data_IF_841906163744
#
_entry.id   IF_841906163744
#
_cell.length_a   1.000
_cell.length_b   1.000
_cell.length_c   1.000
_cell.angle_alpha   90.00
_cell.angle_beta   90.00
_cell.angle_gamma   90.00
#
_symmetry.space_group_name_H-M   'P 1'
#
loop_
_entity.id
_entity.type
_entity.pdbx_description
1 polymer ?
#
# COMPACT_ATOMS: atom_id res chain seq x y z
N UNK A 1 -24.05 -29.73 -6.44
CA UNK A 1 -24.28 -28.46 -5.99
C UNK A 1 -24.10 -28.31 -4.08
N UNK A 2 -23.15 -27.72 -3.58
CA UNK A 2 -23.41 -27.60 -2.38
C UNK A 2 -24.19 -26.22 -2.29
N UNK A 3 -25.68 -26.76 -0.85
CA UNK A 3 -26.41 -26.36 -0.49
C UNK A 3 -26.58 -24.98 -0.21
N UNK A 4 -27.42 -24.45 -0.88
CA UNK A 4 -27.69 -22.66 -0.95
C UNK A 4 -27.96 -22.75 0.64
N UNK A 5 -27.08 -21.60 1.06
CA UNK A 5 -27.32 -21.31 2.72
C UNK A 5 -28.76 -20.50 2.15
N UNK A 6 -29.31 -20.28 3.18
CA UNK A 6 -30.21 -18.98 2.88
C UNK A 6 -29.60 -17.74 3.18
N UNK A 7 -29.14 -16.70 2.78
CA UNK A 7 -28.68 -15.45 2.80
C UNK A 7 -29.30 -15.06 4.28
N UNK A 8 -30.40 -14.72 4.54
CA UNK A 8 -30.86 -14.18 5.72
C UNK A 8 -30.46 -14.62 7.17
N UNK A 9 -30.48 -16.12 7.09
CA UNK A 9 -29.98 -16.83 8.52
C UNK A 9 -28.60 -16.50 8.88
N UNK A 10 -27.52 -16.59 7.92
CA UNK A 10 -26.17 -16.26 7.73
C UNK A 10 -26.50 -14.42 8.49
N UNK A 11 -26.97 -13.59 7.70
CA UNK A 11 -26.99 -12.15 7.82
C UNK A 11 -27.56 -12.20 9.43
N UNK A 12 -28.49 -12.91 9.87
CA UNK A 12 -29.00 -12.83 11.52
C UNK A 12 -27.64 -12.50 12.40
N UNK A 13 -26.18 -13.46 11.69
CA UNK A 13 -25.29 -13.98 13.07
C UNK A 13 -23.98 -12.70 12.82
N UNK A 14 -24.29 -11.95 11.30
CA UNK A 14 -23.08 -10.82 10.94
C UNK A 14 -23.55 -9.85 11.49
N UNK A 15 -23.02 -9.36 13.24
CA UNK A 15 -23.89 -7.80 13.23
C UNK A 15 -24.47 -6.90 12.10
N UNK A 16 -25.40 -6.22 12.16
CA UNK A 16 -26.04 -5.00 11.18
C UNK A 16 -24.90 -4.34 10.52
N UNK A 17 -24.27 -3.66 11.88
CA UNK A 17 -23.06 -3.02 11.52
C UNK A 17 -22.19 -3.13 10.87
N UNK A 18 -21.61 -4.73 10.97
CA UNK A 18 -20.82 -5.08 9.77
C UNK A 18 -20.87 -5.30 8.34
N UNK A 19 -22.23 -5.46 8.12
CA UNK A 19 -22.65 -5.72 6.76
C UNK A 19 -22.96 -4.67 6.19
N UNK A 20 -23.49 -3.78 7.02
CA UNK A 20 -23.66 -2.39 6.58
C UNK A 20 -22.70 -1.50 5.08
N UNK A 21 -21.38 -1.52 5.51
CA UNK A 21 -20.49 -1.21 4.41
C UNK A 21 -20.56 -1.61 3.32
N UNK A 22 -20.79 -2.92 3.36
CA UNK A 22 -21.18 -4.15 2.23
C UNK A 22 -22.52 -3.99 1.54
N UNK A 23 -23.41 -3.69 2.43
CA UNK A 23 -24.67 -3.47 1.95
C UNK A 23 -24.88 -2.27 0.89
N UNK A 24 -24.24 -1.20 1.49
CA UNK A 24 -24.11 -0.20 0.78
C UNK A 24 -23.49 -0.05 -0.55
N UNK A 25 -22.39 -1.06 -0.75
CA UNK A 25 -21.80 -1.54 -1.82
C UNK A 25 -22.47 -2.05 -2.85
N UNK A 26 -23.26 -2.88 -2.31
CA UNK A 26 -24.42 -3.81 -3.14
C UNK A 26 -25.94 -2.95 -3.34
N UNK A 27 -25.93 -1.80 -3.19
CA UNK A 27 -27.57 -1.38 -3.34
C UNK A 27 -28.55 -1.42 -3.07
N UNK A 28 -27.86 -1.81 -2.00
CA UNK A 28 -29.60 -2.79 -1.10
C UNK A 28 -29.50 -4.66 -1.08
N UNK A 29 -28.89 -4.74 -2.17
CA UNK A 29 -28.94 -6.48 -2.69
C UNK A 29 -27.85 -6.87 -0.75
N UNK A 30 -29.01 -8.12 -0.45
CA UNK A 30 -28.15 -8.74 0.81
C UNK A 30 -27.40 -9.55 0.25
N UNK A 31 -27.99 -10.34 -0.66
CA UNK A 31 -26.78 -11.66 -1.26
C UNK A 31 -25.73 -11.14 -1.77
N UNK A 32 -25.61 -10.34 -3.07
CA UNK A 32 -24.57 -9.60 -3.14
C UNK A 32 -23.88 -9.13 -2.16
N UNK A 33 -24.03 -8.11 -1.20
CA UNK A 33 -23.51 -8.09 -0.16
C UNK A 33 -22.39 -8.90 1.08
N UNK A 34 -23.36 -10.42 0.76
CA UNK A 34 -22.53 -11.22 1.37
C UNK A 34 -21.77 -12.06 0.87
N UNK A 35 -21.53 -11.91 -0.02
CA UNK A 35 -20.75 -12.65 -1.65
C UNK A 35 -19.79 -11.29 -1.29
N UNK A 36 -20.19 -9.96 -1.05
CA UNK A 36 -18.79 -9.07 -0.98
C UNK A 36 -18.07 -9.21 -0.01
N UNK A 37 -18.39 -9.72 1.54
CA UNK A 37 -18.24 -9.64 2.12
C UNK A 37 -17.13 -11.16 2.17
N UNK A 38 -17.51 -12.18 2.02
CA UNK A 38 -16.45 -13.42 2.00
C UNK A 38 -15.53 -12.92 0.95
N UNK A 39 -15.74 -12.02 -0.18
CA UNK A 39 -14.43 -11.87 -1.16
C UNK A 39 -13.95 -11.43 -0.21
N UNK A 40 -14.00 -10.22 0.50
CA UNK A 40 -12.97 -9.47 1.32
C UNK A 40 -12.62 -10.64 2.19
N UNK A 41 -13.38 -11.57 3.08
CA UNK A 41 -12.66 -12.02 3.76
C UNK A 41 -11.55 -13.24 3.07
N UNK A 42 -11.87 -13.88 2.01
CA UNK A 42 -10.97 -14.29 0.98
C UNK A 42 -9.53 -13.88 0.59
N UNK A 43 -10.01 -12.66 0.19
CA UNK A 43 -8.88 -11.68 -0.03
C UNK A 43 -7.68 -11.59 0.94
N UNK A 44 -8.48 -10.93 1.97
CA UNK A 44 -7.59 -11.22 3.34
C UNK A 44 -6.72 -12.38 3.82
N UNK A 45 -7.06 -13.64 3.52
CA UNK A 45 -6.28 -14.77 3.71
C UNK A 45 -5.08 -15.08 2.93
N UNK A 46 -5.49 -14.76 1.47
CA UNK A 46 -4.71 -14.78 0.28
C UNK A 46 -3.45 -14.22 0.51
N UNK A 47 -4.08 -12.19 0.66
CA UNK A 47 -3.02 -11.47 1.68
C UNK A 47 -2.27 -11.98 2.19
N UNK A 48 -2.54 -12.29 3.46
CA UNK A 48 -1.86 -12.70 4.61
C UNK A 48 -0.80 -13.79 4.28
N UNK A 49 -1.19 -14.67 3.29
CA UNK A 49 -0.01 -16.05 3.01
C UNK A 49 1.30 -15.10 2.59
N UNK A 50 1.40 -14.32 1.67
CA UNK A 50 2.54 -13.21 0.89
C UNK A 50 3.01 -12.30 2.00
N UNK A 51 2.50 -11.90 3.11
CA UNK A 51 2.92 -10.70 3.91
C UNK A 51 3.16 -11.78 5.42
N UNK A 52 2.82 -13.35 5.63
CA UNK A 52 3.69 -14.44 6.16
C UNK A 52 4.97 -14.71 5.78
N UNK A 53 5.10 -14.87 4.52
CA UNK A 53 6.41 -15.26 4.14
C UNK A 53 7.36 -13.57 4.10
N UNK A 54 6.65 -13.04 4.00
CA UNK A 54 7.69 -11.43 3.94
C UNK A 54 8.03 -11.38 5.54
N UNK A 55 7.43 -11.67 6.67
CA UNK A 55 7.41 -11.46 8.07
C UNK A 55 9.08 -12.77 8.29
N UNK A 56 9.01 -13.69 7.67
CA UNK A 56 10.39 -14.85 7.81
C UNK A 56 11.50 -14.03 7.25
N UNK A 57 11.14 -14.01 6.27
CA UNK A 57 12.38 -13.37 5.24
C UNK A 57 12.98 -11.95 5.90
N UNK A 58 11.77 -11.07 6.20
CA UNK A 58 12.54 -9.80 7.29
C UNK A 58 13.32 -9.92 8.33
N UNK A 59 12.38 -11.06 8.82
CA UNK A 59 13.13 -11.61 10.61
C UNK A 59 14.47 -11.91 10.36
N UNK A 60 14.58 -12.61 9.27
CA UNK A 60 15.69 -13.51 9.18
C UNK A 60 17.32 -12.80 8.88
N UNK A 61 16.40 -11.92 7.59
CA UNK A 61 17.83 -10.81 7.38
C UNK A 61 18.22 -10.03 7.98
N UNK A 62 17.32 -9.59 8.94
CA UNK A 62 17.91 -8.71 9.89
C UNK A 62 18.38 -9.52 11.15
N UNK A 63 18.03 -10.47 11.71
CA UNK A 63 18.84 -11.63 12.45
C UNK A 63 20.24 -12.00 12.60
N UNK A 64 20.31 -11.91 10.76
CA UNK A 64 21.55 -12.37 10.44
C UNK A 64 22.49 -11.52 10.49
N UNK A 65 22.03 -10.38 9.89
CA UNK A 65 23.19 -8.89 10.71
C UNK A 65 23.38 -8.69 11.72
N UNK A 66 22.22 -8.76 12.59
CA UNK A 66 22.66 -8.46 14.17
C UNK A 66 23.75 -9.49 15.05
N UNK A 67 23.41 -10.69 14.26
CA UNK A 67 24.05 -11.55 14.49
C UNK A 67 26.08 -11.47 14.06
N UNK A 68 26.23 -10.66 12.81
CA UNK A 68 27.31 -10.60 13.17
C UNK A 68 27.95 -9.41 13.58
N UNK A 69 27.05 -8.21 13.64
CA UNK A 69 27.53 -7.29 14.11
C UNK A 69 27.78 -7.17 15.80
N UNK A 70 27.30 -8.13 16.12
CA UNK A 70 27.41 -8.37 17.93
C UNK A 70 28.48 -9.56 18.00
N UNK A 71 28.85 -9.94 16.97
CA UNK A 71 30.16 -11.00 16.40
C UNK A 71 30.07 -11.89 17.41
N UNK A 72 28.46 -12.80 17.81
CA UNK A 72 28.23 -13.96 18.04
C UNK A 72 28.88 -15.13 18.45
N UNK A 73 29.68 -15.27 16.85
CA UNK A 73 30.43 -16.45 16.67
C UNK A 73 31.75 -16.46 17.54
N UNK A 74 32.40 -15.06 18.26
CA UNK A 74 33.54 -15.24 19.36
C UNK A 74 32.43 -14.67 20.88
N UNK A 75 31.48 -14.35 20.62
CA UNK A 75 30.64 -13.45 22.05
C UNK A 75 30.21 -15.07 22.56
N UNK A 76 29.96 -15.96 21.96
CA UNK A 76 28.62 -16.79 22.31
C UNK A 76 27.66 -16.68 22.83
N UNK A 77 26.91 -15.05 22.86
CA UNK A 77 26.06 -14.82 23.61
C UNK A 77 25.07 -14.03 21.80
N UNK A 78 23.80 -15.16 22.79
CA UNK A 78 23.15 -13.57 21.41
C UNK A 78 22.87 -12.48 21.41
N UNK A 79 22.06 -12.21 20.24
CA UNK A 79 23.05 -10.27 20.07
C UNK A 79 21.39 -10.07 21.09
N UNK A 80 20.09 -10.47 21.19
CA UNK A 80 19.11 -10.21 21.81
C UNK A 80 19.21 -10.62 23.27
N UNK A 81 20.31 -10.87 23.35
CA UNK A 81 20.55 -10.79 25.16
C UNK A 81 21.87 -9.84 25.94
N UNK A 82 22.49 -9.17 24.72
CA UNK A 82 23.42 -7.81 24.68
C UNK A 82 22.73 -6.77 25.10
N UNK A 83 23.68 -6.11 25.25
CA UNK A 83 23.23 -4.28 25.57
C UNK A 83 23.21 -3.82 23.97
N UNK A 84 21.76 -3.26 23.97
CA UNK A 84 21.80 -2.64 22.53
C UNK A 84 21.41 -1.36 22.94
N UNK A 85 22.01 -0.40 22.05
CA UNK A 85 21.65 1.47 22.63
C UNK A 85 20.46 1.48 22.19
N UNK A 86 19.64 1.87 23.11
CA UNK A 86 18.01 2.56 22.92
C UNK A 86 17.31 1.57 22.76
N UNK A 87 18.28 -0.01 23.62
CA UNK A 87 17.46 -1.16 23.41
C UNK A 87 16.60 -1.74 24.34
N UNK A 88 15.97 -1.13 25.52
CA UNK A 88 14.83 -0.80 26.31
C UNK A 88 13.52 -1.99 26.16
N UNK A 89 12.78 -1.28 24.98
CA UNK A 89 11.61 -1.97 24.53
C UNK A 89 12.12 -3.46 24.03
N UNK A 90 13.23 -3.56 23.30
CA UNK A 90 13.69 -4.54 22.83
C UNK A 90 14.13 -5.74 24.09
N UNK A 91 14.60 -5.65 24.93
CA UNK A 91 14.77 -5.77 26.03
C UNK A 91 13.19 -6.76 26.44
N UNK A 92 12.15 -5.61 27.16
CA UNK A 92 11.08 -5.88 26.99
C UNK A 92 9.97 -6.82 25.99
N UNK A 93 10.34 -6.72 25.01
CA UNK A 93 9.72 -7.77 23.98
C UNK A 93 10.31 -9.33 24.04
N UNK A 94 11.70 -8.87 24.11
CA UNK A 94 12.53 -10.13 23.74
C UNK A 94 12.05 -11.04 25.20
N UNK A 95 12.15 -10.78 26.13
CA UNK A 95 11.61 -10.85 27.95
C UNK A 95 10.46 -11.63 27.99
N UNK A 96 9.27 -10.71 27.25
CA UNK A 96 7.92 -11.09 27.07
C UNK A 96 8.24 -12.48 26.42
N UNK A 97 8.49 -12.56 24.98
CA UNK A 97 8.78 -14.14 24.35
C UNK A 97 8.85 -15.34 25.04
N UNK A 98 10.49 -14.98 26.05
CA UNK A 98 10.98 -15.87 26.72
C UNK A 98 10.24 -16.37 28.18
N UNK A 99 9.85 -15.68 28.53
CA UNK A 99 8.55 -15.78 30.07
C UNK A 99 7.44 -16.71 28.64
N UNK A 100 7.33 -16.53 27.91
CA UNK A 100 5.95 -17.66 27.83
C UNK A 100 7.01 -18.69 26.58
N UNK A 101 8.11 -18.79 26.79
CA UNK A 101 8.51 -19.86 25.90
C UNK A 101 9.25 -20.70 27.18
N UNK A 102 9.74 -20.32 28.46
CA UNK A 102 10.32 -21.03 29.26
C UNK A 102 9.34 -21.82 29.89
N UNK A 103 8.09 -21.94 30.03
CA UNK A 103 7.19 -22.92 31.02
C UNK A 103 7.00 -24.03 29.91
N UNK A 104 7.16 -24.19 28.61
CA UNK A 104 7.08 -25.08 27.68
C UNK A 104 8.42 -26.01 27.11
N UNK A 105 9.24 -25.61 27.93
CA UNK A 105 11.00 -25.71 27.63
C UNK A 105 11.43 -25.77 25.71
N UNK A 106 10.58 -24.48 25.03
CA UNK A 106 11.32 -24.17 24.08
C UNK A 106 11.85 -22.86 23.90
N UNK A 107 12.99 -22.29 24.93
CA UNK A 107 13.50 -21.36 24.67
C UNK A 107 14.85 -21.27 24.18
N UNK A 108 14.64 -21.81 22.84
CA UNK A 108 15.33 -21.11 21.76
C UNK A 108 15.46 -20.45 21.05
N UNK A 109 16.82 -20.07 20.13
CA UNK A 109 17.10 -19.11 19.33
C UNK A 109 15.55 -18.77 18.38
N UNK A 110 15.49 -19.96 17.63
CA UNK A 110 14.75 -19.89 16.85
C UNK A 110 13.24 -19.73 17.09
N UNK A 111 12.97 -20.33 18.26
CA UNK A 111 11.85 -20.10 18.64
C UNK A 111 11.39 -18.60 19.08
N UNK A 112 12.65 -17.66 19.78
CA UNK A 112 12.64 -16.74 20.73
C UNK A 112 12.20 -15.60 18.98
N UNK A 113 13.49 -15.73 18.07
CA UNK A 113 13.33 -14.73 17.10
C UNK A 113 11.76 -14.93 16.04
N UNK A 114 10.97 -16.05 16.51
CA UNK A 114 9.97 -16.25 15.66
C UNK A 114 9.20 -16.01 16.24
N UNK A 115 9.26 -16.18 17.75
CA UNK A 115 8.07 -15.44 19.00
C UNK A 115 7.53 -14.29 18.92
N UNK A 116 8.89 -12.76 17.92
CA UNK A 116 8.71 -11.71 17.98
C UNK A 116 7.99 -11.40 16.72
N UNK A 117 6.92 -10.42 17.07
CA UNK A 117 6.34 -10.13 16.36
C UNK A 117 6.61 -9.09 15.14
N UNK A 118 6.34 -8.85 14.02
CA UNK A 118 6.63 -8.10 12.93
C UNK A 118 6.76 -6.27 13.38
N UNK A 119 5.61 -6.20 14.41
CA UNK A 119 5.99 -4.71 14.89
C UNK A 119 7.09 -4.62 15.85
N UNK A 120 7.30 -5.79 15.70
CA UNK A 120 9.07 -5.53 16.70
C UNK A 120 10.16 -5.18 15.77
N UNK A 121 10.03 -5.97 14.54
CA UNK A 121 11.13 -5.74 13.49
C UNK A 121 10.80 -4.74 12.54
N UNK A 122 9.72 -4.31 12.57
CA UNK A 122 9.73 -3.09 11.67
C UNK A 122 9.99 -1.93 13.16
N UNK A 123 10.02 -1.72 13.99
CA UNK A 123 10.73 -1.07 15.23
C UNK A 123 11.87 -0.96 15.28
N UNK A 124 12.83 -1.69 14.87
CA UNK A 124 14.22 -1.48 14.61
C UNK A 124 14.68 -0.92 13.61
N UNK A 125 13.64 -0.80 12.89
CA UNK A 125 13.94 0.23 11.34
C UNK A 125 13.47 1.54 11.98
N UNK A 126 13.39 1.88 12.78
CA UNK A 126 12.85 3.26 13.49
C UNK A 126 13.83 4.07 13.25
N UNK A 127 13.56 5.76 13.61
CA UNK A 127 14.24 6.69 14.02
C UNK A 127 15.33 6.53 15.55
N UNK A 128 14.82 5.94 16.07
CA UNK A 128 15.64 4.92 17.28
C UNK A 128 16.49 4.56 17.33
N UNK A 129 16.50 3.52 16.55
CA UNK A 129 17.67 2.59 15.95
C UNK A 129 18.37 3.10 14.55
N UNK A 130 19.09 4.42 14.38
CA UNK A 130 19.48 5.08 13.50
C UNK A 130 20.90 4.55 13.74
N UNK A 131 20.93 4.54 14.88
CA UNK A 131 23.08 4.10 15.03
C UNK A 131 22.92 2.51 14.57
N UNK A 132 22.41 1.68 14.99
CA UNK A 132 21.81 0.66 14.39
C UNK A 132 21.92 0.61 12.89
N UNK A 133 21.09 1.11 12.62
CA UNK A 133 20.95 1.12 10.91
C UNK A 133 22.12 1.26 9.94
N UNK A 134 23.31 2.05 10.64
CA UNK A 134 24.42 2.42 9.69
C UNK A 134 25.29 1.56 10.49
N UNK A 135 25.42 0.48 11.76
CA UNK A 135 26.77 -0.19 11.69
C UNK A 135 26.16 -1.15 10.94
N UNK A 136 24.62 -1.81 11.06
CA UNK A 136 24.87 -3.24 10.40
C UNK A 136 22.78 -3.52 9.74
N UNK A 137 21.92 -2.43 10.28
CA UNK A 137 20.73 -2.91 9.91
C UNK A 137 20.62 -3.06 8.31
N UNK A 138 20.71 -1.87 7.29
CA UNK A 138 20.97 -1.44 6.20
C UNK A 138 21.70 -2.44 5.58
N UNK A 139 22.28 -3.29 5.70
CA UNK A 139 22.88 -4.36 5.25
C UNK A 139 21.94 -5.57 4.53
N UNK A 140 21.01 -5.83 5.20
CA UNK A 140 19.94 -6.47 5.44
C UNK A 140 18.85 -6.09 3.69
N UNK A 141 19.37 -4.92 3.76
CA UNK A 141 18.52 -4.38 2.38
C UNK A 141 19.50 -4.13 1.55
N UNK A 142 20.33 -5.01 0.70
CA UNK A 142 21.31 -4.61 -0.44
C UNK A 142 20.57 -3.97 -1.90
N UNK A 143 19.52 -4.25 -1.68
CA UNK A 143 19.21 -3.84 -2.91
C UNK A 143 18.39 -2.57 -2.73
N UNK A 144 18.28 -2.01 -1.48
CA UNK A 144 17.05 -0.94 -1.39
C UNK A 144 17.95 0.18 -1.76
N UNK A 145 17.55 1.38 -1.84
CA UNK A 145 18.22 2.98 -1.92
C UNK A 145 19.34 3.24 -1.30
N UNK A 146 19.68 2.22 -0.09
CA UNK A 146 19.96 2.65 1.51
C UNK A 146 19.60 3.38 2.08
N UNK A 147 18.46 4.16 1.64
CA UNK A 147 17.38 5.08 2.76
C UNK A 147 17.01 4.85 3.43
N UNK A 148 16.75 4.43 4.91
CA UNK A 148 17.06 4.47 6.19
C UNK A 148 14.88 4.89 6.09
N UNK A 149 14.42 6.14 5.84
CA UNK A 149 13.29 6.40 6.18
C UNK A 149 12.46 6.10 4.83
N UNK A 150 13.05 5.96 3.75
CA UNK A 150 11.96 4.91 2.23
C UNK A 150 11.93 3.83 3.12
N UNK A 151 12.73 3.27 3.64
CA UNK A 151 12.43 1.34 3.76
C UNK A 151 11.84 1.28 5.27
N UNK A 152 11.96 1.88 6.08
CA UNK A 152 10.82 2.52 7.15
C UNK A 152 9.53 2.19 7.01
N UNK A 153 9.22 3.76 5.57
CA UNK A 153 8.09 3.87 5.56
C UNK A 153 7.11 2.88 5.04
N UNK A 154 8.12 1.87 3.68
CA UNK A 154 7.71 0.39 3.27
C UNK A 154 7.25 -0.19 3.91
N UNK A 155 8.11 -0.83 4.91
CA UNK A 155 7.85 -1.95 5.78
C UNK A 155 6.53 -1.39 7.07
N UNK A 156 6.63 0.12 6.97
CA UNK A 156 5.64 0.42 7.91
C UNK A 156 3.64 0.45 7.31
N UNK A 157 4.00 0.27 5.98
CA UNK A 157 3.18 0.23 5.16
C UNK A 157 2.66 -1.12 5.35
N UNK A 158 3.80 -1.97 5.05
CA UNK A 158 3.31 -3.86 5.34
C UNK A 158 2.55 -3.77 6.64
N UNK A 159 3.21 -3.92 7.74
CA UNK A 159 2.54 -3.75 9.51
C UNK A 159 1.52 -3.40 9.33
N UNK A 160 0.84 -2.02 8.86
CA UNK A 160 -0.38 -1.45 8.59
C UNK A 160 -1.56 -2.28 7.71
N UNK A 161 -0.75 -2.95 6.87
CA UNK A 161 -1.74 -3.71 5.94
C UNK A 161 -1.80 -4.94 6.67
N UNK A 162 -0.62 -5.94 7.50
CA UNK A 162 -0.79 -6.92 8.23
C UNK A 162 -2.25 -6.71 9.32
N UNK A 163 -1.34 -5.71 10.04
CA UNK A 163 -2.61 -5.55 11.10
C UNK A 163 -4.37 -5.56 10.78
N UNK A 164 -4.88 -4.89 9.42
CA UNK A 164 -5.79 -4.63 9.28
C UNK A 164 -6.58 -6.22 8.66
N UNK A 165 -5.63 -7.09 8.21
CA UNK A 165 -5.62 -8.63 7.89
C UNK A 165 -6.23 -9.00 8.85
N UNK A 166 -5.18 -9.05 9.79
CA UNK A 166 -4.92 -9.74 11.68
C UNK A 166 -6.30 -9.39 12.34
N UNK A 167 -6.86 -8.24 12.28
CA UNK A 167 -8.06 -8.27 12.75
C UNK A 167 -9.13 -8.47 11.94
N UNK A 168 -9.51 -8.88 10.92
CA UNK A 168 -10.57 -9.22 9.93
C UNK A 168 -11.60 -7.96 9.73
N UNK A 169 -10.46 -6.93 10.02
CA UNK A 169 -11.12 -5.21 9.06
C UNK A 169 -11.71 -5.39 7.59
N UNK A 170 -12.25 -4.39 7.02
CA UNK A 170 -13.32 -4.55 5.75
C UNK A 170 -12.18 -4.32 4.74
N UNK A 171 -11.51 -4.76 3.78
CA UNK A 171 -10.59 -4.52 2.28
C UNK A 171 -11.26 -3.92 1.83
N UNK A 172 -12.93 -3.37 1.79
CA UNK A 172 -13.46 -2.58 0.78
C UNK A 172 -13.05 -1.03 0.43
N UNK A 173 -11.96 -0.73 1.65
CA UNK A 173 -11.30 0.27 1.11
C UNK A 173 -10.26 0.34 1.71
N UNK A 174 -9.74 -0.85 0.63
CA UNK A 174 -7.99 -1.10 0.24
C UNK A 174 -7.33 -1.15 -0.48
N UNK A 175 -6.42 -0.75 -1.39
CA UNK A 175 -5.80 -1.29 -2.34
C UNK A 175 -4.85 -2.38 -2.43
N UNK A 176 -5.40 -3.31 -2.01
CA UNK A 176 -4.95 -4.54 -1.78
C UNK A 176 -4.04 -4.86 -2.67
N UNK A 177 -3.81 -4.84 -4.59
CA UNK A 177 -3.42 -4.55 -5.32
C UNK A 177 -1.85 -3.90 -4.85
N UNK A 178 -1.98 -2.69 -4.39
CA UNK A 178 -0.97 -1.60 -4.01
C UNK A 178 -0.09 -2.07 -3.04
N UNK A 179 -0.96 -2.77 -1.45
CA UNK A 179 -0.25 -3.34 -0.89
C UNK A 179 0.18 -4.23 -1.04
N UNK A 180 0.16 -5.11 -1.81
CA UNK A 180 0.64 -6.19 -2.39
C UNK A 180 2.11 -5.87 -3.20
N UNK A 181 1.86 -5.30 -4.26
CA UNK A 181 2.96 -4.68 -4.57
C UNK A 181 3.94 -3.91 -3.84
N UNK A 182 3.65 -3.59 -2.91
CA UNK A 182 4.53 -3.19 -1.57
C UNK A 182 5.49 -3.90 -0.46
N UNK A 183 4.73 -5.06 -0.03
CA UNK A 183 4.97 -6.13 0.12
C UNK A 183 6.05 -6.74 -0.79
N UNK A 184 5.75 -7.02 -1.96
CA UNK A 184 6.87 -7.47 -3.44
C UNK A 184 7.91 -6.44 -2.91
N UNK A 185 7.97 -5.43 -3.22
CA UNK A 185 8.97 -4.06 -2.57
C UNK A 185 10.02 -4.28 -2.02
N UNK A 186 9.49 -4.55 -0.90
CA UNK A 186 10.10 -4.37 0.61
C UNK A 186 10.87 -6.35 0.37
N UNK A 187 10.64 -7.41 0.13
CA UNK A 187 10.96 -8.75 -0.36
C UNK A 187 12.44 -8.03 -1.30
N UNK A 188 12.15 -7.13 -2.18
CA UNK A 188 12.95 -6.92 -3.34
C UNK A 188 14.02 -6.46 -2.81
N UNK A 189 14.08 -5.51 -1.90
CA UNK A 189 15.03 -4.72 -0.78
C UNK A 189 15.92 -5.78 -0.41
N UNK A 190 15.64 -7.18 0.09
CA UNK A 190 16.17 -7.97 1.23
C UNK A 190 17.21 -8.95 -0.19
N UNK A 191 16.30 -9.32 -0.95
CA UNK A 191 16.37 -10.33 -2.25
C UNK A 191 15.60 -10.17 -3.25
N UNK A 192 16.15 -10.06 -4.46
CA UNK A 192 15.58 -10.02 -5.92
C UNK A 192 15.03 -11.39 -6.48
N UNK A 193 15.53 -12.39 -5.73
CA UNK A 193 14.95 -13.95 -5.90
C UNK A 193 13.82 -14.14 -5.25
N UNK A 194 14.25 -13.77 -4.02
CA UNK A 194 12.64 -13.70 -2.40
C UNK A 194 11.66 -13.00 -3.50
N UNK A 195 11.81 -11.80 -3.79
CA UNK A 195 10.50 -10.83 -4.25
C UNK A 195 10.06 -11.66 -6.00
N UNK A 196 10.70 -12.43 -6.76
CA UNK A 196 10.37 -13.31 -7.75
C UNK A 196 9.55 -14.45 -7.26
N UNK A 197 10.08 -15.22 -5.87
CA UNK A 197 9.58 -16.41 -5.62
C UNK A 197 8.07 -15.90 -4.99
N UNK A 198 8.00 -14.61 -4.45
CA UNK A 198 6.99 -14.32 -3.65
C UNK A 198 5.87 -13.92 -4.81
N UNK A 199 5.96 -13.24 -5.99
CA UNK A 199 5.31 -13.06 -6.77
C UNK A 199 4.69 -14.55 -7.46
N UNK A 200 5.40 -15.35 -7.86
CA UNK A 200 4.65 -16.44 -7.94
C UNK A 200 4.14 -17.55 -7.15
N UNK A 201 4.27 -17.09 -5.84
CA UNK A 201 3.34 -17.98 -4.73
C UNK A 201 2.09 -17.10 -4.51
N UNK A 202 1.84 -15.46 -5.04
CA UNK A 202 0.97 -14.71 -4.59
C UNK A 202 -0.49 -14.91 -5.53
N UNK A 203 -1.35 -15.09 -5.00
CA UNK A 203 -2.79 -15.25 -5.57
C UNK A 203 -3.67 -14.34 -5.04
N UNK A 204 -3.19 -13.28 -4.42
CA UNK A 204 -3.91 -12.25 -4.12
C UNK A 204 -4.40 -11.14 -5.21
N UNK A 205 -4.06 -11.28 -6.08
CA UNK A 205 -4.31 -10.44 -7.57
C UNK A 205 -5.48 -11.11 -8.24
N UNK A 206 -5.44 -12.81 -8.30
CA UNK A 206 -6.30 -13.53 -8.85
C UNK A 206 -7.56 -13.35 -7.86
N UNK A 207 -7.19 -13.36 -6.82
CA UNK A 207 -8.72 -13.59 -5.60
C UNK A 207 -9.34 -12.32 -5.77
N UNK A 208 -8.19 -10.99 -5.92
CA UNK A 208 -8.91 -9.94 -5.99
C UNK A 208 -9.74 -9.08 -7.43
N UNK A 209 -9.80 -9.72 -8.22
CA UNK A 209 -9.71 -9.82 -9.47
C UNK A 209 -11.59 -10.53 -9.53
N UNK A 210 -11.74 -11.31 -8.39
CA UNK A 210 -12.80 -12.29 -8.43
C UNK A 210 -14.08 -10.89 -7.87
N UNK A 211 -13.45 -9.82 -7.45
CA UNK A 211 -15.13 -9.13 -6.70
C UNK A 211 -15.96 -9.22 -7.15
N UNK A 212 -17.37 -9.51 -6.53
CA UNK A 212 -18.54 -10.05 -7.24
C UNK A 212 -19.26 -8.56 -8.05
N UNK A 213 -18.74 -7.34 -7.59
CA UNK A 213 -19.54 -5.72 -7.69
C UNK A 213 -18.10 -5.09 -8.33
N UNK A 214 -19.00 -4.71 -9.52
CA UNK A 214 -17.93 -3.97 -10.40
C UNK A 214 -18.04 -2.37 -9.56
N UNK A 215 -16.63 -2.26 -9.69
CA UNK A 215 -15.96 -1.69 -8.62
C UNK A 215 -16.38 -0.07 -9.39
N UNK A 216 -16.78 1.00 -8.74
CA UNK A 216 -16.32 2.28 -9.16
C UNK A 216 -14.63 2.30 -9.57
N UNK A 217 -14.13 2.15 -11.10
CA UNK A 217 -12.55 2.03 -11.56
C UNK A 217 -12.28 3.42 -11.60
N UNK A 218 -13.02 4.29 -11.44
CA UNK A 218 -12.22 5.79 -11.56
C UNK A 218 -12.21 6.88 -10.44
N UNK A 219 -11.30 6.96 -9.91
CA UNK A 219 -11.45 8.13 -8.98
C UNK A 219 -10.96 9.71 -9.24
N UNK A 220 -12.09 10.29 -9.15
CA UNK A 220 -12.53 11.71 -9.56
C UNK A 220 -11.93 12.32 -8.37
N UNK A 221 -10.68 12.93 -8.69
CA UNK A 221 -10.42 13.42 -7.30
C UNK A 221 -10.03 15.58 -7.77
N UNK A 222 -10.38 15.77 -6.76
CA UNK A 222 -10.30 17.45 -6.24
C UNK A 222 -8.92 17.89 -7.14
N UNK A 223 -8.35 18.32 -7.88
CA UNK A 223 -7.66 18.92 -8.64
C UNK A 223 -7.15 20.07 -9.41
N UNK A 224 -7.51 21.23 -8.12
CA UNK A 224 -6.74 22.64 -9.13
C UNK A 224 -5.54 22.85 -9.37
N UNK A 225 -4.80 22.29 -8.62
CA UNK A 225 -3.42 22.06 -8.53
C UNK A 225 -2.52 21.00 -9.09
N UNK A 226 -3.68 20.07 -9.38
CA UNK A 226 -3.18 18.56 -10.03
C UNK A 226 -3.22 18.56 -11.13
N UNK A 227 -3.99 19.34 -12.07
CA UNK A 227 -4.76 19.25 -13.51
C UNK A 227 -3.63 20.22 -14.00
N UNK A 228 -3.00 21.50 -14.31
CA UNK A 228 -2.10 21.54 -14.51
C UNK A 228 -0.77 20.81 -14.89
N UNK A 229 -0.56 20.28 -13.31
CA UNK A 229 0.72 19.30 -13.78
C UNK A 229 0.73 17.82 -14.55
N UNK A 230 -0.50 17.49 -14.28
CA UNK A 230 -1.00 16.40 -15.27
C UNK A 230 -1.40 16.33 -16.94
N UNK A 231 -1.43 18.12 -17.21
CA UNK A 231 -1.34 17.75 -18.93
C UNK A 231 0.47 18.39 -19.26
N UNK A 232 1.28 18.60 -18.34
CA UNK A 232 2.38 19.05 -18.38
C UNK A 232 3.13 17.65 -18.57
N UNK A 233 3.08 16.56 -17.80
CA UNK A 233 3.84 15.57 -17.20
C UNK A 233 3.42 14.35 -17.19
N UNK A 234 1.97 14.15 -17.58
CA UNK A 234 0.93 12.55 -17.33
C UNK A 234 0.71 12.18 -15.76
N UNK A 235 1.23 13.37 -14.72
CA UNK A 235 1.45 12.54 -13.79
C UNK A 235 0.79 13.22 -12.30
N UNK A 236 -0.01 12.15 -11.49
CA UNK A 236 -1.11 12.66 -10.93
C UNK A 236 0.10 12.58 -8.98
N UNK A 237 0.22 14.20 -8.69
CA UNK A 237 1.45 13.96 -7.03
C UNK A 237 0.33 14.84 -5.95
N UNK A 238 0.47 13.91 -5.16
CA UNK A 238 -0.19 14.33 -3.81
C UNK A 238 0.41 13.38 -2.49
N UNK A 239 0.21 14.45 -1.27
CA UNK A 239 0.56 13.66 0.02
C UNK A 239 0.87 12.37 -0.10
N UNK A 240 1.82 12.05 0.69
CA UNK A 240 2.14 10.58 1.16
C UNK A 240 1.30 9.62 1.60
N UNK A 241 1.22 8.65 1.19
CA UNK A 241 0.25 7.85 1.99
C UNK A 241 -1.23 7.90 1.76
N UNK A 242 -1.41 8.94 0.92
CA UNK A 242 -2.90 9.48 0.53
C UNK A 242 -3.56 8.02 0.21
N UNK A 243 -4.33 7.63 0.33
CA UNK A 243 -4.98 6.59 0.30
C UNK A 243 -6.06 6.39 -1.07
N UNK A 244 -5.89 5.80 -2.00
CA UNK A 244 -7.08 5.25 -3.16
C UNK A 244 -7.79 4.04 -3.04
N UNK A 245 -9.16 4.29 -3.39
CA UNK A 245 -9.38 2.39 -3.50
C UNK A 245 -8.82 2.07 -4.89
N UNK A 246 -8.97 0.67 -4.62
CA UNK A 246 -8.22 0.15 -5.93
C UNK A 246 -9.10 0.28 -7.57
N UNK A 247 -8.34 1.53 -8.28
CA UNK A 247 -9.18 1.85 -8.94
C UNK A 247 -7.77 1.78 -10.14
N UNK A 248 -8.29 1.47 -11.74
CA UNK A 248 -7.66 1.84 -12.92
C UNK A 248 -6.80 3.26 -13.35
N UNK A 249 -8.08 4.05 -12.88
CA UNK A 249 -8.27 5.73 -13.37
C UNK A 249 -8.28 6.59 -12.38
N UNK A 250 -7.63 7.92 -13.44
CA UNK A 250 -7.95 8.94 -12.66
C UNK A 250 -8.77 9.58 -13.24
N UNK A 251 -9.83 10.59 -12.88
CA UNK A 251 -10.48 12.05 -13.41
C UNK A 251 -10.56 13.07 -12.61
N UNK A 252 -10.44 14.48 -13.35
CA UNK A 252 -9.88 15.46 -12.75
C UNK A 252 -11.28 16.23 -12.70
N UNK A 253 -11.53 16.65 -10.99
CA UNK A 253 -12.50 17.84 -11.31
C UNK A 253 -11.93 18.97 -10.57
N UNK A 254 -12.15 19.78 -11.63
CA UNK A 254 -11.43 21.49 -11.60
C UNK A 254 -12.60 22.12 -12.45
N UNK A 255 -12.89 23.45 -11.67
CA UNK A 255 -13.45 24.57 -11.98
C UNK A 255 -15.15 24.37 -12.11
N UNK A 256 -15.55 23.23 -11.56
CA UNK A 256 -16.94 22.89 -11.60
C UNK A 256 -17.14 21.88 -12.71
N UNK A 257 -16.22 20.82 -13.16
CA UNK A 257 -16.39 20.29 -14.05
C UNK A 257 -15.11 19.15 -14.22
N UNK A 258 -15.54 17.80 -14.17
CA UNK A 258 -14.77 16.76 -14.21
C UNK A 258 -14.26 16.82 -15.78
N UNK A 259 -13.13 16.76 -16.16
CA UNK A 259 -12.59 17.28 -17.42
C UNK A 259 -12.30 16.45 -18.39
N UNK A 260 -12.43 16.03 -19.28
CA UNK A 260 -12.20 15.04 -19.73
C UNK A 260 -11.42 13.74 -20.01
N UNK A 261 -10.12 14.03 -19.57
CA UNK A 261 -9.15 12.85 -19.72
C UNK A 261 -9.53 12.16 -18.52
N UNK A 262 -9.52 10.92 -18.87
CA UNK A 262 -9.84 9.76 -18.03
C UNK A 262 -8.82 8.65 -18.08
N UNK A 263 -7.41 9.01 -17.36
CA UNK A 263 -5.95 8.39 -17.36
C UNK A 263 -6.36 7.24 -17.11
N UNK A 264 -5.75 6.27 -17.32
CA UNK A 264 -5.28 4.81 -16.80
C UNK A 264 -4.15 5.57 -16.06
N UNK A 265 -3.63 4.65 -14.77
CA UNK A 265 -2.81 4.41 -13.86
C UNK A 265 -1.80 3.37 -14.02
N UNK A 266 -0.93 4.00 -14.81
CA UNK A 266 0.33 3.07 -15.07
C UNK A 266 1.08 2.77 -14.32
N UNK A 267 1.61 3.05 -12.96
CA UNK A 267 2.53 2.73 -11.73
C UNK A 267 2.20 4.09 -10.52
N UNK A 268 2.04 3.40 -9.30
CA UNK A 268 2.12 4.01 -8.34
C UNK A 268 2.70 4.04 -7.92
N UNK A 269 3.87 5.52 -6.82
CA UNK A 269 4.50 5.28 -5.91
C UNK A 269 4.57 5.83 -4.88
N UNK A 270 4.64 5.34 -3.61
CA UNK A 270 4.27 6.60 -2.55
C UNK A 270 6.10 6.82 -1.94
N UNK A 271 5.85 7.47 -1.18
CA UNK A 271 7.08 8.21 -0.61
C UNK A 271 8.40 8.50 -1.35
N UNK A 272 8.17 9.17 -2.63
CA UNK A 272 9.10 9.49 -3.39
C UNK A 272 9.70 11.17 -2.97
N UNK A 273 11.00 10.79 -2.70
CA UNK A 273 11.83 12.19 -1.83
C UNK A 273 11.95 13.03 -2.99
N UNK A 274 11.61 14.72 -2.83
CA UNK A 274 11.49 15.50 -4.01
C UNK A 274 12.74 16.17 -4.08
N UNK A 275 13.73 15.44 -4.09
CA UNK A 275 15.00 16.67 -4.10
C UNK A 275 15.93 15.98 -5.04
N UNK A 276 16.96 17.15 -5.01
CA UNK A 276 17.45 16.84 -6.58
C UNK A 276 18.24 15.82 -6.68
N UNK A 277 19.14 15.09 -5.67
CA UNK A 277 19.68 14.00 -5.56
C UNK A 277 18.88 13.07 -5.46
N UNK A 278 17.40 12.73 -5.44
CA UNK A 278 16.13 11.32 -5.62
C UNK A 278 16.18 12.02 -7.04
N UNK A 279 15.92 12.84 -7.46
CA UNK A 279 15.99 12.63 -9.24
C UNK A 279 17.04 12.12 -9.54
N UNK A 280 18.18 12.52 -9.87
CA UNK A 280 19.34 12.24 -10.03
C UNK A 280 19.52 10.76 -10.08
N UNK A 281 19.26 10.25 -8.63
CA UNK A 281 19.09 8.66 -8.43
C UNK A 281 18.40 7.88 -9.35
N UNK A 282 16.81 8.36 -9.46
CA UNK A 282 15.78 8.01 -10.30
C UNK A 282 16.16 8.01 -12.06
N UNK A 283 16.80 9.11 -12.54
CA UNK A 283 17.30 9.72 -13.87
C UNK A 283 18.28 8.19 -14.40
N UNK A 284 18.98 7.92 -13.19
CA UNK A 284 19.82 6.87 -13.36
C UNK A 284 19.03 4.89 -13.52
N UNK A 285 18.42 5.21 -12.22
CA UNK A 285 17.79 4.15 -12.40
C UNK A 285 17.68 3.45 -13.68
N UNK A 286 17.41 1.93 -14.01
CA UNK A 286 17.25 1.02 -14.93
C UNK A 286 15.78 0.93 -15.36
N UNK A 287 14.89 1.13 -14.49
CA UNK A 287 13.67 0.92 -14.06
C UNK A 287 12.68 2.25 -15.05
N UNK A 288 12.35 1.85 -16.55
CA UNK A 288 11.77 3.13 -17.27
C UNK A 288 10.79 3.84 -16.02
N UNK A 289 9.87 3.02 -15.22
CA UNK A 289 9.13 3.99 -14.60
C UNK A 289 9.89 5.06 -13.49
N UNK A 290 11.06 4.40 -13.01
CA UNK A 290 12.20 5.97 -12.37
C UNK A 290 12.32 6.70 -13.52
N UNK A 291 12.72 6.25 -14.30
CA UNK A 291 13.01 7.83 -15.37
C UNK A 291 11.84 8.75 -15.46
N UNK A 292 10.50 8.00 -15.58
CA UNK A 292 9.49 8.62 -15.40
C UNK A 292 9.23 9.96 -14.10
N UNK A 293 9.16 9.35 -13.00
CA UNK A 293 9.25 9.79 -11.69
C UNK A 293 10.23 10.99 -11.85
N UNK A 294 11.32 10.45 -12.25
CA UNK A 294 12.80 11.89 -12.37
C UNK A 294 12.01 12.89 -13.16
N UNK A 295 11.54 12.61 -14.27
CA UNK A 295 11.20 13.83 -15.24
C UNK A 295 9.81 14.88 -14.35
N UNK A 296 8.76 13.71 -13.85
CA UNK A 296 8.22 14.36 -13.48
C UNK A 296 8.19 15.88 -11.77
N UNK A 297 9.20 15.02 -11.17
CA UNK A 297 10.19 15.99 -9.83
C UNK A 297 10.84 17.28 -10.99
N UNK A 298 11.69 17.20 -11.97
CA UNK A 298 12.16 17.71 -12.92
C UNK A 298 11.14 19.06 -13.56
N UNK A 299 9.87 18.48 -13.82
CA UNK A 299 8.79 19.15 -14.11
C UNK A 299 7.69 20.02 -13.66
N UNK A 300 8.09 19.55 -12.54
CA UNK A 300 7.28 20.20 -11.00
C UNK A 300 8.00 20.96 -9.94
N UNK A 301 9.47 21.20 -10.52
CA UNK A 301 10.37 22.24 -10.04
C UNK A 301 10.13 23.90 -10.41
N UNK A 302 9.51 23.96 -11.44
CA UNK A 302 9.30 25.46 -12.04
C UNK A 302 8.06 25.49 -11.74
N UNK A 303 7.17 24.75 -11.29
CA UNK A 303 5.86 25.50 -10.29
C UNK A 303 6.42 25.27 -8.52
N UNK A 304 7.40 25.82 -8.27
CA UNK A 304 7.88 25.94 -7.21
C UNK A 304 8.07 24.49 -5.77
N UNK A 305 7.74 23.43 -6.78
CA UNK A 305 8.15 22.23 -6.23
C UNK A 305 9.20 21.87 -5.84
N UNK A 306 9.92 21.81 -4.45
CA UNK A 306 11.33 22.00 -4.38
C UNK A 306 12.31 20.94 -3.20
N UNK A 307 10.73 20.11 -2.13
CA UNK A 307 11.28 19.48 -1.31
C UNK A 307 9.79 18.91 -1.01
N UNK A 308 10.07 17.63 0.09
CA UNK A 308 8.72 17.01 0.78
C UNK A 308 9.32 15.69 -0.20
N UNK A 309 8.13 15.06 0.77
CA UNK A 309 7.93 13.45 0.27
C UNK A 309 6.58 13.53 -0.13
N UNK A 310 6.25 12.85 -1.11
CA UNK A 310 5.07 12.41 -1.73
C UNK A 310 4.80 11.37 -2.33
N UNK A 311 3.03 11.05 -2.85
CA UNK A 311 2.80 9.95 -3.63
C UNK A 311 2.76 10.32 -5.29
N UNK A 312 3.19 9.45 -5.97
CA UNK A 312 3.29 9.43 -7.49
C UNK A 312 2.50 8.86 -7.93
N UNK A 313 1.01 8.53 -8.98
CA UNK A 313 0.62 8.03 -9.62
C UNK A 313 0.71 8.81 -11.51
N UNK A 314 1.74 7.65 -11.91
CA UNK A 314 2.20 7.34 -13.20
C UNK A 314 0.86 7.19 -14.29
N UNK A 315 0.44 8.36 -15.09
CA UNK A 315 -0.81 8.43 -16.27
C UNK A 315 -0.68 8.47 -17.39
N UNK A 316 -1.70 7.57 -17.80
CA UNK A 316 -1.97 7.15 -19.40
C UNK A 316 -1.69 8.69 -20.19
N UNK A 317 -0.98 9.10 -21.23
CA UNK A 317 -1.41 10.03 -22.10
C UNK A 317 -2.39 9.89 -23.16
N UNK A 318 -3.16 11.58 -23.99
CA UNK A 318 -3.79 11.45 -25.16
C UNK A 318 -3.04 10.13 -26.31
N UNK A 319 -3.78 9.49 -27.17
CA UNK A 319 -3.34 8.52 -27.91
C UNK A 319 -2.76 6.79 -27.48
N UNK A 320 -2.71 6.95 -25.77
CA UNK A 320 -2.21 5.67 -25.45
C UNK A 320 -3.73 4.76 -25.50
N UNK A 321 -3.78 3.36 -25.75
CA UNK A 321 -4.91 2.97 -26.03
C UNK A 321 -5.82 2.44 -25.05
N UNK A 322 -5.10 2.71 -24.13
CA UNK A 322 -5.70 2.39 -22.81
C UNK A 322 -6.54 3.82 -22.06
N UNK A 323 -6.22 5.16 -22.54
CA UNK A 323 -6.49 6.14 -22.32
C UNK A 323 -7.89 6.36 -22.62
N UNK A 324 -8.72 6.82 -21.87
CA UNK A 324 -10.18 7.31 -22.25
C UNK A 324 -10.61 8.56 -21.82
N UNK A 325 -10.87 9.33 -23.07
CA UNK A 325 -11.29 10.56 -22.67
C UNK A 325 -13.16 10.85 -23.12
N UNK A 326 -13.67 11.76 -22.17
CA UNK A 326 -15.25 12.06 -22.86
C UNK A 326 -15.00 13.20 -23.47
N UNK A 327 -16.24 13.28 -24.54
CA UNK A 327 -17.00 13.58 -25.47
C UNK A 327 -16.58 15.38 -24.69
N UNK A 328 -16.98 15.60 -23.90
CA UNK A 328 -17.26 17.05 -23.35
C UNK A 328 -16.61 16.76 -21.97
N UNK A 329 -16.50 17.81 -20.78
CA UNK A 329 -16.30 18.14 -19.70
C UNK A 329 -17.28 18.05 -18.64
N UNK A 330 -17.94 17.14 -17.84
CA UNK A 330 -19.19 16.87 -16.85
C UNK A 330 -19.47 18.00 -15.99
N UNK A 331 -20.32 18.51 -16.55
CA UNK A 331 -20.26 20.24 -15.59
C UNK A 331 -21.38 19.37 -14.38
N UNK A 332 -20.83 20.33 -13.24
CA UNK A 332 -21.23 20.16 -11.81
C UNK A 332 -22.37 21.19 -11.38
N UNK A 333 -23.85 20.94 -11.52
CA UNK A 333 -24.69 22.29 -11.62
C UNK A 333 -24.98 22.67 -9.82
N UNK A 334 -24.10 21.98 -9.07
CA UNK A 334 -24.58 21.91 -7.71
C UNK A 334 -24.21 23.35 -7.02
N UNK A 335 -24.91 24.28 -6.17
CA UNK A 335 -24.54 25.74 -5.79
C UNK A 335 -24.41 25.52 -4.67
N UNK A 336 -23.34 26.41 -3.87
CA UNK A 336 -23.77 26.70 -2.82
C UNK A 336 -22.43 26.10 -1.84
N UNK A 337 -22.22 26.75 -0.49
CA UNK A 337 -20.74 25.82 0.06
C UNK A 337 -21.24 24.62 0.65
N UNK A 338 -20.02 23.99 0.11
CA UNK A 338 -20.10 22.09 0.09
C UNK A 338 -20.95 21.59 -0.84
N UNK A 339 -21.30 22.57 -2.07
CA UNK A 339 -22.08 21.48 -3.20
C UNK A 339 -20.79 20.49 -3.99
N UNK A 340 -19.61 21.08 -3.90
CA UNK A 340 -19.02 20.93 -5.02
C UNK A 340 -18.87 18.98 -4.86
N UNK A 341 -19.02 18.60 -6.33
CA UNK A 341 -18.73 16.92 -6.48
C UNK A 341 -18.05 16.57 -5.73
N UNK A 342 -16.60 16.66 -5.64
CA UNK A 342 -16.13 16.30 -4.71
C UNK A 342 -15.29 16.87 -4.00
N UNK A 343 -14.54 17.14 -2.91
CA UNK A 343 -13.94 17.93 -1.84
C UNK A 343 -12.21 17.17 -1.87
N UNK A 344 -12.20 16.06 -2.17
CA UNK A 344 -10.93 14.98 -2.12
C UNK A 344 -11.10 13.93 -3.32
N UNK A 345 -11.69 13.42 -3.25
CA UNK A 345 -11.85 12.53 -4.14
C UNK A 345 -13.12 12.10 -4.10
N UNK A 346 -13.87 11.17 -4.87
CA UNK A 346 -14.95 10.59 -5.37
C UNK A 346 -14.78 9.61 -6.53
N UNK A 347 -15.41 8.35 -6.46
CA UNK A 347 -15.46 7.08 -7.00
C UNK A 347 -16.63 6.88 -7.63
N UNK A 348 -16.28 6.44 -8.84
CA UNK A 348 -16.91 6.45 -10.23
C UNK A 348 -16.73 5.33 -10.98
N UNK A 349 -17.88 4.78 -11.69
CA UNK A 349 -17.70 4.01 -12.38
C UNK A 349 -17.44 4.34 -14.04
N UNK A 350 -16.45 4.26 -14.99
CA UNK A 350 -15.51 4.37 -16.17
C UNK A 350 -17.08 4.92 -16.74
N UNK A 351 -17.73 3.83 -17.09
CA UNK A 351 -19.08 3.86 -18.11
C UNK A 351 -20.05 5.19 -17.24
N UNK A 352 -20.46 5.44 -16.33
CA UNK A 352 -21.29 6.36 -15.87
C UNK A 352 -20.90 7.51 -16.33
N UNK A 353 -19.20 7.83 -15.86
CA UNK A 353 -18.56 8.82 -16.63
C UNK A 353 -18.58 9.19 -18.16
N UNK A 354 -18.53 7.81 -19.17
CA UNK A 354 -18.91 7.91 -20.24
C UNK A 354 -20.34 8.44 -20.70
N UNK A 355 -21.28 7.77 -19.94
CA UNK A 355 -22.81 8.06 -20.30
C UNK A 355 -23.44 9.59 -19.91
N UNK A 356 -22.88 9.84 -18.70
CA UNK A 356 -23.61 11.09 -17.97
C UNK A 356 -23.45 12.06 -18.73
N UNK A 357 -24.25 13.08 -18.91
CA UNK A 357 -24.10 15.02 -19.09
C UNK A 357 -23.95 15.55 -18.31
N UNK A 358 -24.09 15.14 -16.75
CA UNK A 358 -23.89 16.07 -15.70
C UNK A 358 -23.63 15.44 -14.63
N UNK A 359 -22.62 15.94 -13.54
CA UNK A 359 -22.36 15.11 -12.25
C UNK A 359 -23.43 14.92 -11.62
N UNK A 360 -24.45 15.31 -11.69
CA UNK A 360 -25.56 14.81 -10.91
C UNK A 360 -26.16 13.21 -11.12
N UNK A 361 -25.87 12.94 -12.34
CA UNK A 361 -25.91 11.30 -12.76
C UNK A 361 -25.49 10.93 -12.30
N UNK A 362 -24.07 10.69 -11.53
CA UNK A 362 -23.03 9.99 -10.81
C UNK A 362 -23.17 9.60 -9.49
#
# INVERSE_FOLDING_TARGET
>A
MPEDYVATDVWGLLSEHRLDPFLRVADGDRVAALELYAWSSRTAAVSFEVVGHLEVLLRNALDRELRAHFDEATTGIPWFLMPVPDGADLSVAVDTVRMRLRPMNRESRHQIVAGLSFGFWSGLLGRKYEQLWRDCLHRAFPYSTGQRKQLAAAVEGVRKFRNRLAHHDSLLNVDVPFEIRRVLEVAGFIDVSAAKWLREVSTAMDQYAKRPIAVADTAVVAAKDAWPLYQRSFAYVCQPGRFFRPVDRLAFYVDSCVQVDIPRIQHRRDNVDWSEASADRLRASSDLMDRKIARVIDESRSAGWTGGTYQVLLLTRPGDPTHRQLVDPLPHNGVGRGSAFTQRQRYVALHALETATTTSEL
#
